data_IF_148407545987
#
_entry.id   IF_148407545987
#
_cell.length_a   1.000
_cell.length_b   1.000
_cell.length_c   1.000
_cell.angle_alpha   90.00
_cell.angle_beta   90.00
_cell.angle_gamma   90.00
#
_symmetry.space_group_name_H-M   'P 1'
#
loop_
_entity.id
_entity.type
_entity.pdbx_description
1 polymer ?
#
# COMPACT_ATOMS: atom_id res chain seq x y z
N UNK A 1 -12.28 -25.53 8.84
CA UNK A 1 -11.89 -25.03 7.78
C UNK A 1 -12.22 -23.67 7.92
N UNK A 2 -11.54 -22.64 8.61
CA UNK A 2 -11.65 -21.30 8.60
C UNK A 2 -11.60 -20.76 7.76
N UNK A 3 -13.22 -20.28 6.64
CA UNK A 3 -13.02 -19.76 5.27
C UNK A 3 -12.33 -18.28 5.59
N UNK A 4 -10.95 -18.16 4.44
CA UNK A 4 -10.12 -17.38 4.37
C UNK A 4 -10.77 -15.94 4.27
N UNK A 5 -10.64 -14.80 5.24
CA UNK A 5 -11.39 -13.49 5.28
C UNK A 5 -11.89 -13.78 3.65
N UNK A 6 -12.55 -12.88 3.85
CA UNK A 6 -12.86 -12.14 2.17
C UNK A 6 -12.86 -10.98 1.99
N UNK A 7 -11.45 -10.78 1.11
CA UNK A 7 -11.49 -9.57 0.79
C UNK A 7 -12.67 -8.38 0.92
N UNK A 8 -12.54 -6.83 1.82
CA UNK A 8 -13.53 -5.99 1.61
C UNK A 8 -13.91 -5.63 0.04
N UNK A 9 -14.87 -5.32 -0.24
CA UNK A 9 -15.35 -5.31 -1.30
C UNK A 9 -15.32 -3.19 -0.71
N UNK A 10 -14.95 -2.58 -2.25
CA UNK A 10 -14.11 -1.33 -2.11
C UNK A 10 -15.62 -0.68 -2.76
N UNK A 11 -16.01 0.41 -2.92
CA UNK A 11 -16.75 1.50 -3.84
C UNK A 11 -16.71 2.54 -4.60
N UNK A 12 -17.35 2.48 -5.11
CA UNK A 12 -16.88 3.98 -5.93
C UNK A 12 -18.09 4.99 -5.70
N UNK A 13 -17.65 6.23 -5.78
CA UNK A 13 -18.06 7.35 -5.44
C UNK A 13 -19.58 7.01 -6.00
N UNK A 14 -20.18 6.92 -6.69
CA UNK A 14 -21.72 6.46 -6.66
C UNK A 14 -22.43 5.45 -6.14
N UNK A 15 -21.90 4.58 -5.62
CA UNK A 15 -22.03 3.23 -4.75
C UNK A 15 -22.25 2.00 -5.61
N UNK A 16 -21.47 2.05 -6.40
CA UNK A 16 -20.99 0.70 -7.65
C UNK A 16 -19.77 0.26 -6.50
N UNK A 17 -20.16 -1.46 -6.45
CA UNK A 17 -19.48 -2.53 -5.30
C UNK A 17 -18.19 -3.22 -6.49
N UNK A 18 -16.97 -3.09 -6.18
CA UNK A 18 -16.15 -3.78 -6.61
C UNK A 18 -15.56 -4.88 -5.48
N UNK A 19 -15.60 -5.89 -6.22
CA UNK A 19 -15.46 -7.26 -5.27
C UNK A 19 -13.83 -7.01 -5.42
N UNK A 20 -13.17 -7.07 -3.92
CA UNK A 20 -11.41 -6.66 -4.12
C UNK A 20 -11.25 -8.22 -4.12
N UNK A 21 -10.28 -9.40 -5.56
CA UNK A 21 -9.80 -10.29 -5.49
C UNK A 21 -8.33 -10.53 -4.85
N UNK A 22 -7.70 -9.98 -5.06
CA UNK A 22 -6.30 -9.88 -4.86
C UNK A 22 -5.79 -8.61 -4.42
N UNK A 23 -5.08 -7.95 -4.04
CA UNK A 23 -4.24 -7.06 -3.40
C UNK A 23 -2.91 -7.07 -3.06
N UNK A 24 -1.54 -7.27 -3.39
CA UNK A 24 -0.36 -7.04 -3.45
C UNK A 24 0.60 -6.53 -3.64
N UNK A 25 1.65 -5.93 -2.72
CA UNK A 25 2.69 -5.05 -3.40
C UNK A 25 4.43 -6.15 -3.40
N UNK A 26 5.10 -5.53 -3.85
CA UNK A 26 6.68 -6.16 -3.87
C UNK A 26 7.18 -4.73 -3.55
N UNK A 27 7.85 -4.90 -2.04
CA UNK A 27 9.12 -3.96 -1.61
C UNK A 27 10.13 -4.03 -1.89
N UNK A 28 10.80 -3.06 -2.41
CA UNK A 28 12.44 -3.47 -2.48
C UNK A 28 13.01 -3.14 -1.31
N UNK A 29 12.91 -1.96 -1.27
CA UNK A 29 13.73 -1.91 0.42
C UNK A 29 12.27 -1.09 1.72
N UNK A 30 12.56 -0.88 2.88
CA UNK A 30 11.89 -0.30 3.91
C UNK A 30 12.84 0.70 4.36
N UNK A 31 12.38 1.84 4.67
CA UNK A 31 13.36 2.76 5.34
C UNK A 31 12.39 3.32 6.44
N UNK A 32 13.24 3.76 7.60
CA UNK A 32 12.38 4.04 8.83
C UNK A 32 13.59 5.55 9.10
N UNK A 33 12.65 6.12 9.43
CA UNK A 33 13.25 7.84 9.70
C UNK A 33 13.49 8.10 11.08
N UNK A 34 14.57 7.63 11.88
CA UNK A 34 14.36 7.65 13.56
C UNK A 34 14.12 9.15 14.00
N UNK A 35 12.85 8.78 14.80
CA UNK A 35 12.52 9.86 15.81
C UNK A 35 12.79 10.31 16.85
N UNK A 36 12.48 11.32 17.43
CA UNK A 36 13.04 11.67 19.46
C UNK A 36 14.74 12.13 19.49
N UNK A 37 15.13 12.42 17.99
CA UNK A 37 16.61 12.82 17.73
C UNK A 37 17.44 11.98 18.15
N UNK A 38 17.19 10.39 17.58
CA UNK A 38 17.98 9.31 17.74
C UNK A 38 18.95 9.29 16.83
N UNK A 39 19.82 9.40 17.02
CA UNK A 39 21.15 8.79 16.17
C UNK A 39 21.57 7.39 15.61
N UNK A 40 22.07 7.50 14.30
CA UNK A 40 22.59 5.94 14.13
C UNK A 40 23.22 5.01 14.76
N UNK A 41 24.23 5.62 15.80
CA UNK A 41 24.90 5.23 16.62
C UNK A 41 24.20 4.85 18.34
N UNK A 42 22.75 5.50 18.25
CA UNK A 42 22.15 4.88 19.29
C UNK A 42 21.60 3.50 19.38
N UNK A 43 21.30 2.62 17.74
CA UNK A 43 20.46 1.81 17.47
C UNK A 43 21.14 0.85 16.86
N UNK A 44 22.50 1.50 16.25
CA UNK A 44 23.38 0.69 15.45
C UNK A 44 23.72 -1.52 15.75
N UNK A 45 23.87 -0.94 17.30
CA UNK A 45 24.29 -2.50 17.76
C UNK A 45 22.40 -3.56 18.57
N UNK A 46 21.51 -2.91 18.22
CA UNK A 46 20.11 -3.45 18.16
C UNK A 46 19.89 -3.91 16.73
N UNK A 47 20.12 -3.42 15.71
CA UNK A 47 19.81 -3.55 13.94
C UNK A 47 20.49 -4.92 13.61
N UNK A 48 19.19 -5.64 13.62
CA UNK A 48 19.14 -6.93 12.62
C UNK A 48 20.32 -6.96 11.23
N UNK A 49 20.68 -7.88 11.36
CA UNK A 49 21.34 -8.20 10.38
C UNK A 49 21.10 -7.90 8.56
N UNK A 50 21.70 -7.16 7.96
CA UNK A 50 21.24 -6.75 6.33
C UNK A 50 20.70 -5.66 6.66
N UNK A 51 20.33 -4.79 7.61
CA UNK A 51 19.81 -3.64 7.87
C UNK A 51 21.10 -2.46 8.23
N UNK A 52 20.83 -0.80 8.09
CA UNK A 52 21.94 -0.19 7.71
C UNK A 52 21.50 0.48 7.82
N UNK A 53 21.74 1.93 8.79
CA UNK A 53 21.61 3.00 9.43
C UNK A 53 22.60 4.11 8.92
N UNK A 54 22.19 4.99 7.85
CA UNK A 54 22.96 6.30 7.34
C UNK A 54 22.48 7.32 8.16
N UNK A 55 23.60 8.73 8.19
CA UNK A 55 23.21 9.33 9.18
C UNK A 55 24.01 10.57 8.29
N UNK A 56 23.67 11.72 7.70
CA UNK A 56 24.29 12.87 7.02
C UNK A 56 24.29 14.35 7.76
N UNK A 57 25.06 14.29 8.38
CA UNK A 57 25.56 15.93 9.54
C UNK A 57 24.36 15.12 10.83
N UNK A 58 23.70 16.01 10.36
CA UNK A 58 22.61 16.54 11.62
C UNK A 58 21.38 16.28 11.41
N UNK A 59 20.97 15.88 10.30
CA UNK A 59 19.74 14.76 9.75
C UNK A 59 19.36 13.83 10.64
N UNK A 60 17.93 13.55 10.61
CA UNK A 60 17.87 12.33 11.56
C UNK A 60 18.46 11.33 10.57
N UNK A 61 18.96 10.26 11.36
CA UNK A 61 18.55 8.14 11.25
C UNK A 61 18.04 8.22 10.13
N UNK A 62 18.53 7.37 9.13
CA UNK A 62 17.76 6.31 8.28
C UNK A 62 17.99 5.50 8.49
N UNK A 63 17.44 4.03 9.42
CA UNK A 63 17.07 2.62 9.44
C UNK A 63 16.96 2.43 8.06
N UNK A 64 17.50 1.01 7.11
CA UNK A 64 16.80 0.89 6.07
C UNK A 64 16.92 -0.55 6.02
N UNK A 65 15.71 -0.99 5.55
CA UNK A 65 15.47 -2.74 6.32
C UNK A 65 15.86 -3.16 4.51
N UNK A 66 16.65 -4.01 4.08
CA UNK A 66 16.89 -4.18 2.57
C UNK A 66 16.09 -5.62 2.20
N UNK A 67 15.19 -5.48 1.13
CA UNK A 67 14.00 -6.19 0.53
C UNK A 67 15.10 -7.64 -0.16
N UNK A 68 14.11 -7.71 -1.12
CA UNK A 68 12.90 -7.65 -1.48
C UNK A 68 12.01 -8.18 -0.64
N UNK A 69 10.79 -7.59 -0.49
CA UNK A 69 9.36 -8.11 0.67
C UNK A 69 7.80 -8.31 0.13
N UNK A 70 7.51 -9.20 -0.10
CA UNK A 70 5.84 -9.38 -0.41
C UNK A 70 4.99 -9.27 0.37
N UNK A 71 4.01 -8.32 0.20
CA UNK A 71 3.02 -7.65 1.36
C UNK A 71 1.68 -8.20 0.81
N UNK A 72 0.85 -8.77 1.61
CA UNK A 72 -0.37 -8.62 1.32
C UNK A 72 -1.64 -7.04 1.95
N UNK A 73 -1.61 -6.83 0.97
CA UNK A 73 -2.22 -5.41 1.38
C UNK A 73 -3.63 -5.54 1.73
N UNK A 74 -4.17 -6.26 2.19
CA UNK A 74 -5.71 -5.95 2.75
C UNK A 74 -5.06 -7.00 4.29
N UNK A 75 -4.21 -7.83 4.76
CA UNK A 75 -3.88 -8.09 5.99
C UNK A 75 -3.11 -7.57 6.33
N UNK A 76 -1.87 -6.66 5.54
CA UNK A 76 -0.26 -6.32 5.83
C UNK A 76 0.30 -7.60 6.28
N UNK A 77 0.33 -8.38 6.22
CA UNK A 77 0.97 -9.86 6.09
C UNK A 77 1.57 -9.93 4.79
N UNK A 78 3.22 -11.20 5.56
CA UNK A 78 4.04 -11.47 3.91
C UNK A 78 2.83 -12.17 3.32
N UNK A 79 3.20 -11.82 1.99
CA UNK A 79 2.67 -12.90 0.37
C UNK A 79 3.59 -13.99 0.70
N UNK A 80 3.07 -15.56 0.19
CA UNK A 80 3.98 -16.58 0.37
C UNK A 80 4.81 -16.95 1.06
N UNK A 81 4.14 -16.93 2.63
CA UNK A 81 5.82 -17.23 3.58
C UNK A 81 6.66 -16.73 3.19
N UNK A 82 7.04 -15.19 2.83
CA UNK A 82 8.22 -14.60 2.75
C UNK A 82 8.42 -13.97 4.17
N UNK A 83 9.39 -14.36 4.92
CA UNK A 83 9.11 -13.71 5.95
C UNK A 83 9.80 -11.98 5.89
N UNK A 84 8.95 -10.85 6.47
CA UNK A 84 9.06 -9.91 6.51
C UNK A 84 10.02 -9.02 8.07
N UNK A 85 11.38 -8.71 7.26
CA UNK A 85 11.88 -8.54 8.42
C UNK A 85 11.51 -7.88 9.88
N UNK A 86 11.67 -8.08 11.21
CA UNK A 86 11.14 -7.39 12.30
C UNK A 86 11.62 -6.07 12.09
N UNK A 87 10.64 -4.90 12.14
CA UNK A 87 11.16 -3.78 12.31
C UNK A 87 11.89 -3.42 13.82
N UNK A 88 13.00 -3.14 13.73
CA UNK A 88 13.90 -2.77 15.32
C UNK A 88 12.79 -2.02 15.86
N UNK A 89 12.80 -2.39 17.12
CA UNK A 89 12.72 -1.55 18.48
C UNK A 89 13.04 0.12 18.17
N UNK A 90 12.51 0.91 18.51
CA UNK A 90 13.02 2.38 18.62
C UNK A 90 11.69 3.40 18.05
N UNK A 91 12.05 4.58 17.91
CA UNK A 91 11.09 6.11 17.82
C UNK A 91 11.67 5.97 16.55
N UNK A 92 10.21 6.37 16.05
CA UNK A 92 10.27 6.92 14.27
C UNK A 92 9.25 7.83 14.25
N UNK A 93 9.83 8.45 12.92
CA UNK A 93 8.87 9.52 12.89
C UNK A 93 8.20 9.23 11.29
N UNK A 94 9.04 8.74 10.23
CA UNK A 94 8.84 8.09 8.65
C UNK A 94 9.05 7.28 8.54
N UNK A 95 8.05 6.30 7.63
CA UNK A 95 8.06 4.85 7.37
C UNK A 95 7.96 5.27 5.54
N UNK A 96 9.24 5.17 4.86
CA UNK A 96 8.93 5.05 3.59
C UNK A 96 9.29 3.63 3.27
N UNK A 97 8.46 3.30 1.75
CA UNK A 97 8.49 2.12 0.75
C UNK A 97 8.93 2.16 -0.34
N UNK A 98 9.92 1.58 -1.06
CA UNK A 98 10.07 1.82 -2.09
C UNK A 98 9.73 0.49 -3.17
N UNK A 99 8.59 0.43 -3.88
CA UNK A 99 7.58 -0.30 -4.84
C UNK A 99 9.11 -1.01 -5.79
N UNK A 100 9.42 -2.48 -5.19
CA UNK A 100 10.29 -3.26 -5.93
C UNK A 100 9.57 -4.07 -7.46
N UNK A 101 10.37 -4.63 -7.86
CA UNK A 101 10.00 -5.77 -9.53
C UNK A 101 8.35 -5.92 -9.44
N UNK A 102 7.97 -5.47 -9.94
CA UNK A 102 6.68 -5.72 -10.24
C UNK A 102 4.97 -4.90 -9.68
N UNK A 103 5.77 -3.95 -8.79
CA UNK A 103 4.99 -2.84 -7.87
C UNK A 103 4.30 -3.34 -7.12
N UNK A 104 3.12 -2.35 -6.95
CA UNK A 104 1.65 -2.90 -6.58
C UNK A 104 0.61 -3.50 -7.22
N UNK A 105 -0.39 -4.36 -7.26
CA UNK A 105 -0.99 -5.15 -8.16
C UNK A 105 -2.78 -5.20 -7.10
N UNK A 106 -3.37 -4.92 -7.50
CA UNK A 106 -4.48 -5.04 -7.03
C UNK A 106 -6.17 -5.54 -8.07
N UNK A 107 -6.79 -6.58 -8.00
CA UNK A 107 -7.54 -7.17 -9.02
C UNK A 107 -8.69 -6.76 -8.31
N UNK A 108 -9.78 -6.49 -8.87
CA UNK A 108 -11.31 -6.09 -8.13
C UNK A 108 -12.55 -6.46 -9.27
N UNK A 109 -13.41 -6.38 -9.10
CA UNK A 109 -14.47 -6.89 -10.12
C UNK A 109 -15.57 -6.69 -9.96
N UNK A 110 -15.99 -6.16 -10.53
CA UNK A 110 -17.90 -5.69 -10.53
C UNK A 110 -18.79 -6.38 -11.53
N UNK A 111 -20.04 -6.55 -10.50
CA UNK A 111 -20.82 -7.85 -11.35
C UNK A 111 -21.68 -6.84 -11.53
N UNK A 112 -22.39 -6.48 -12.80
CA UNK A 112 -23.69 -6.07 -13.52
C UNK A 112 -24.13 -6.65 -14.34
N UNK A 113 -26.06 -6.79 -14.53
CA UNK A 113 -26.21 -7.43 -15.52
C UNK A 113 -25.95 -8.75 -15.61
N UNK A 114 -25.45 -9.43 -14.55
CA UNK A 114 -24.94 -11.15 -14.22
C UNK A 114 -23.53 -11.16 -15.23
N UNK A 115 -22.92 -10.45 -15.61
CA UNK A 115 -21.31 -10.47 -16.67
C UNK A 115 -20.54 -9.68 -14.83
N UNK A 116 -19.47 -10.30 -15.04
CA UNK A 116 -17.93 -10.01 -14.23
C UNK A 116 -17.86 -8.66 -15.45
N UNK A 117 -16.84 -8.10 -14.68
CA UNK A 117 -15.76 -7.27 -15.55
C UNK A 117 -14.88 -6.81 -14.66
N UNK A 118 -13.75 -7.27 -14.88
CA UNK A 118 -12.24 -7.40 -13.90
C UNK A 118 -11.83 -6.06 -14.00
N UNK A 119 -10.74 -5.81 -12.91
CA UNK A 119 -10.23 -4.12 -12.76
C UNK A 119 -9.36 -4.39 -12.10
N UNK A 120 -7.86 -4.05 -13.37
CA UNK A 120 -6.56 -4.39 -12.64
C UNK A 120 -6.16 -2.53 -11.91
N UNK A 121 -5.60 -2.88 -10.58
CA UNK A 121 -5.04 -1.44 -10.24
C UNK A 121 -3.62 -1.64 -9.89
N UNK A 122 -2.86 -0.36 -10.41
CA UNK A 122 -1.49 -0.56 -10.30
C UNK A 122 -0.62 0.60 -10.16
N UNK A 123 0.68 0.38 -9.01
CA UNK A 123 1.71 1.50 -9.25
C UNK A 123 3.04 0.63 -9.51
N UNK A 124 3.50 1.24 -10.52
CA UNK A 124 4.83 0.60 -11.12
C UNK A 124 5.99 0.53 -9.84
N UNK A 125 6.81 -0.33 -10.45
CA UNK A 125 8.27 -0.11 -9.27
C UNK A 125 8.60 1.06 -9.75
N UNK A 126 9.29 1.43 -8.30
CA UNK A 126 10.64 2.53 -7.86
C UNK A 126 9.42 3.41 -7.54
N UNK A 127 7.76 3.33 -7.50
CA UNK A 127 6.92 4.50 -6.85
C UNK A 127 7.64 4.11 -4.88
N UNK A 128 7.80 5.62 -4.43
CA UNK A 128 7.82 5.51 -3.32
C UNK A 128 6.25 6.33 -2.60
N UNK A 129 6.17 5.30 -1.44
CA UNK A 129 5.22 5.55 -0.31
C UNK A 129 5.84 5.82 1.20
N UNK A 130 5.14 7.18 1.00
CA UNK A 130 6.08 7.79 2.37
C UNK A 130 4.72 8.13 3.29
N UNK A 131 5.34 7.28 4.98
CA UNK A 131 4.37 7.93 5.76
C UNK A 131 4.84 8.62 6.76
N UNK A 132 4.49 10.11 6.81
CA UNK A 132 4.80 10.90 7.89
C UNK A 132 3.81 10.24 9.07
N UNK A 133 4.22 10.20 10.43
CA UNK A 133 3.25 10.51 11.63
C UNK A 133 3.20 11.70 12.07
N UNK A 134 2.00 12.37 12.55
CA UNK A 134 2.15 13.71 13.43
C UNK A 134 2.52 13.53 14.82
N UNK A 135 2.80 12.32 15.11
CA UNK A 135 3.54 11.84 16.58
C UNK A 135 4.75 10.80 16.46
N UNK A 136 5.31 11.48 17.52
CA UNK A 136 6.80 10.16 17.46
C UNK A 136 6.14 8.84 17.70
N UNK A 137 6.13 7.50 17.03
CA UNK A 137 6.05 6.20 16.61
C UNK A 137 6.92 5.30 17.49
N UNK A 138 6.34 5.38 18.32
CA UNK A 138 7.19 4.14 19.91
C UNK A 138 6.84 2.78 18.99
N UNK A 139 7.77 1.98 18.92
CA UNK A 139 8.04 0.26 19.15
C UNK A 139 8.81 -0.08 19.92
N UNK A 140 7.80 -0.77 20.66
CA UNK A 140 8.66 -1.60 21.95
C UNK A 140 9.33 -2.86 20.76
N UNK A 141 9.79 -3.49 22.04
CA UNK A 141 10.41 -4.87 21.99
C UNK A 141 9.61 -5.99 21.30
N UNK A 142 9.81 -6.64 20.50
CA UNK A 142 8.90 -7.56 19.99
C UNK A 142 7.69 -7.28 19.31
N UNK A 143 7.74 -5.77 19.40
CA UNK A 143 6.32 -5.39 18.70
C UNK A 143 6.48 -5.16 16.61
N UNK A 144 5.36 -4.98 16.28
CA UNK A 144 5.29 -5.31 14.72
C UNK A 144 4.91 -4.00 14.32
N UNK A 145 4.94 -3.22 13.20
CA UNK A 145 4.76 -2.58 11.89
C UNK A 145 3.80 -3.15 11.29
N UNK A 146 3.09 -2.57 11.03
CA UNK A 146 2.09 -3.33 9.77
C UNK A 146 1.07 -1.86 8.81
N UNK A 147 1.90 -2.16 7.54
CA UNK A 147 1.01 -1.24 6.39
C UNK A 147 -0.34 -1.34 6.11
N UNK A 148 -1.24 -0.88 6.42
CA UNK A 148 -3.02 -1.16 6.12
C UNK A 148 -2.76 0.03 4.78
N UNK A 149 -3.43 -0.56 3.77
CA UNK A 149 -4.05 0.09 2.72
C UNK A 149 -5.52 0.32 3.09
N UNK A 150 -5.64 1.78 2.65
CA UNK A 150 -7.08 2.17 2.82
C UNK A 150 -7.94 1.75 1.37
N UNK A 151 -8.55 0.38 1.36
CA UNK A 151 -9.08 0.04 0.16
C UNK A 151 -10.52 1.17 0.05
N UNK A 152 -10.90 1.19 1.18
CA UNK A 152 -12.37 2.02 0.93
C UNK A 152 -12.08 3.05 0.52
N UNK A 153 -10.73 3.86 0.49
CA UNK A 153 -10.98 5.19 -0.49
C UNK A 153 -10.28 5.10 -1.74
N UNK A 154 -9.88 3.71 -2.34
CA UNK A 154 -9.18 4.09 -3.82
C UNK A 154 -10.31 4.67 -4.69
N UNK A 155 -11.67 4.39 -4.86
CA UNK A 155 -12.89 4.54 -5.83
C UNK A 155 -13.65 5.62 -5.49
N UNK A 156 -13.41 5.90 -4.10
CA UNK A 156 -14.26 6.76 -3.81
C UNK A 156 -14.93 8.35 -4.39
N UNK A 157 -13.78 8.67 -5.06
CA UNK A 157 -13.59 10.14 -5.54
C UNK A 157 -14.35 9.94 -6.85
N UNK A 158 -14.55 8.46 -7.64
CA UNK A 158 -14.84 8.34 -8.59
C UNK A 158 -16.02 7.48 -9.14
N UNK A 159 -17.46 8.24 -9.64
CA UNK A 159 -18.45 7.72 -9.74
C UNK A 159 -17.76 6.72 -11.44
N UNK A 160 -17.21 5.81 -10.98
CA UNK A 160 -17.08 4.72 -11.87
C UNK A 160 -18.15 4.16 -12.78
N UNK A 161 -19.07 3.71 -12.11
CA UNK A 161 -20.84 2.62 -12.47
C UNK A 161 -21.42 3.84 -13.43
N UNK A 162 -21.60 4.89 -13.24
CA UNK A 162 -22.28 6.30 -13.95
C UNK A 162 -21.21 6.00 -15.22
N UNK A 163 -19.93 6.42 -15.56
CA UNK A 163 -18.76 6.16 -16.25
C UNK A 163 -19.19 4.78 -16.77
N UNK A 164 -19.55 3.89 -16.49
CA UNK A 164 -19.25 2.20 -17.16
C UNK A 164 -20.74 2.47 -17.96
N UNK A 165 -21.97 3.21 -17.33
CA UNK A 165 -23.04 2.95 -17.77
C UNK A 165 -22.97 4.16 -19.45
N UNK A 166 -22.70 5.17 -19.11
CA UNK A 166 -22.28 6.09 -20.21
C UNK A 166 -21.36 5.78 -21.64
N UNK A 167 -20.42 4.66 -21.02
CA UNK A 167 -19.64 4.52 -22.12
C UNK A 167 -18.07 4.90 -21.76
N UNK A 168 -18.06 5.90 -20.94
CA UNK A 168 -16.98 6.92 -20.68
C UNK A 168 -15.93 6.00 -20.02
N UNK A 169 -16.35 4.82 -18.98
CA UNK A 169 -15.00 3.99 -18.48
C UNK A 169 -15.62 2.61 -19.90
N UNK A 170 -14.66 2.70 -20.71
CA UNK A 170 -14.01 1.67 -21.75
C UNK A 170 -13.84 0.78 -21.29
N UNK A 171 -14.22 -0.89 -22.39
CA UNK A 171 -14.17 -2.15 -21.60
C UNK A 171 -13.65 -2.86 -23.21
N UNK A 172 -13.01 -3.93 -22.29
CA UNK A 172 -12.22 -5.26 -23.91
C UNK A 172 -13.05 -6.54 -23.01
N UNK A 173 -13.59 -7.15 -24.00
CA UNK A 173 -14.00 -8.47 -23.65
C UNK A 173 -15.32 -8.29 -22.38
N UNK A 174 -14.05 -8.67 -21.02
CA UNK A 174 -14.31 -8.97 -19.70
C UNK A 174 -13.56 -7.58 -18.91
N UNK A 175 -12.68 -6.66 -19.37
CA UNK A 175 -11.74 -6.20 -18.54
C UNK A 175 -12.22 -4.10 -18.45
N UNK A 176 -12.32 -3.63 -17.07
CA UNK A 176 -12.35 -2.14 -17.80
C UNK A 176 -11.37 -1.57 -17.90
N UNK A 177 -10.61 -0.65 -18.54
CA UNK A 177 -9.98 0.62 -19.13
C UNK A 177 -9.61 1.73 -18.06
N UNK A 178 -9.50 1.64 -17.08
CA UNK A 178 -9.44 2.95 -16.30
C UNK A 178 -8.50 4.04 -16.81
N UNK A 179 -7.22 4.08 -17.43
CA UNK A 179 -6.21 4.40 -18.00
C UNK A 179 -7.01 4.99 -19.58
N UNK A 180 -7.98 4.53 -20.18
CA UNK A 180 -8.62 4.71 -21.29
C UNK A 180 -9.56 6.01 -21.18
N UNK A 181 -10.18 5.92 -20.05
CA UNK A 181 -11.46 6.66 -18.92
C UNK A 181 -11.48 8.02 -20.15
N UNK A 182 -12.74 8.21 -20.23
CA UNK A 182 -13.17 9.65 -20.64
C UNK A 182 -14.11 10.29 -20.11
N UNK A 183 -14.66 11.49 -20.60
CA UNK A 183 -15.51 12.30 -20.21
C UNK A 183 -15.65 12.86 -18.75
N UNK A 184 -16.70 12.68 -17.85
CA UNK A 184 -16.11 12.34 -16.53
C UNK A 184 -15.68 12.25 -16.01
N UNK A 185 -15.19 11.04 -16.27
CA UNK A 185 -14.23 9.82 -15.73
C UNK A 185 -12.67 9.99 -16.24
N UNK A 186 -11.72 11.19 -16.72
CA UNK A 186 -11.00 11.42 -17.75
C UNK A 186 -9.98 11.30 -16.70
N UNK A 187 -9.20 10.66 -16.81
CA UNK A 187 -8.01 10.19 -15.96
C UNK A 187 -8.19 9.59 -14.50
N UNK A 188 -9.37 8.91 -14.58
CA UNK A 188 -9.44 8.20 -13.49
C UNK A 188 -8.16 7.01 -13.19
N UNK A 189 -7.83 6.12 -13.90
CA UNK A 189 -6.57 5.70 -13.29
C UNK A 189 -5.27 6.49 -12.81
N UNK A 190 -4.93 7.56 -12.79
CA UNK A 190 -4.15 8.44 -12.72
C UNK A 190 -4.55 8.83 -10.98
N UNK A 191 -6.27 9.15 -11.15
CA UNK A 191 -6.60 9.50 -9.69
C UNK A 191 -6.43 8.04 -8.87
N UNK A 192 -7.23 7.33 -9.02
CA UNK A 192 -6.73 6.09 -8.35
C UNK A 192 -5.52 5.85 -7.95
N UNK A 193 -4.40 5.87 -8.57
CA UNK A 193 -3.00 5.94 -8.45
C UNK A 193 -2.30 6.90 -7.61
N UNK A 194 -3.15 7.98 -7.59
CA UNK A 194 -2.56 9.08 -6.40
C UNK A 194 -3.58 8.72 -5.24
N UNK A 195 -4.45 8.18 -5.28
CA UNK A 195 -5.00 7.97 -3.92
C UNK A 195 -4.60 7.00 -3.53
N UNK A 196 -3.87 5.72 -4.13
CA UNK A 196 -3.43 4.87 -3.30
C UNK A 196 -1.92 4.86 -3.17
N UNK A 197 -1.46 5.94 -3.35
CA UNK A 197 -0.30 6.49 -2.97
C UNK A 197 -0.71 7.52 -1.65
N UNK A 198 -1.60 7.95 -1.34
CA UNK A 198 -1.66 9.40 -0.94
C UNK A 198 -2.82 8.63 0.62
N UNK A 199 -3.43 7.34 0.65
CA UNK A 199 -4.48 7.00 1.42
C UNK A 199 -4.05 5.43 2.23
N UNK A 200 -2.47 5.80 1.94
CA UNK A 200 -2.23 4.25 2.98
C UNK A 200 -2.37 4.63 4.27
N UNK A 201 -2.09 3.93 5.50
CA UNK A 201 -2.63 3.92 6.75
C UNK A 201 -1.37 3.21 7.63
N UNK A 202 -0.57 3.63 8.57
CA UNK A 202 0.66 2.81 9.76
C UNK A 202 -0.39 2.42 10.76
N UNK A 203 -0.34 1.23 11.33
CA UNK A 203 -0.55 0.51 12.32
C UNK A 203 0.51 0.21 13.11
N UNK A 204 1.20 0.70 14.25
CA UNK A 204 1.85 -0.19 14.85
C UNK A 204 1.00 -0.56 16.39
N UNK A 205 1.63 -2.24 16.59
CA UNK A 205 1.05 -2.91 17.54
C UNK A 205 2.22 -3.51 18.46
N UNK A 206 2.59 -2.60 19.68
CA UNK A 206 2.76 -3.19 20.69
C UNK A 206 2.00 -4.70 21.38
N UNK A 207 3.31 -5.75 21.74
CA UNK A 207 3.13 -6.56 21.82
C UNK A 207 3.39 -6.96 23.73
#
# INVERSE_FOLDING_TARGET
>A
MTDPASLPDIKSGDGSVFRLETAFAIVADIRLELGGGLRCEDVEDELPEGTRCVQSGDAPGTVTLAGPFSIDLATGEPWNDVEIPRVPPGIYRRVDFVLGKGGLKAHSRLTQDSRAWDMNLTLPEGTALGFETAYDLTLEEGGSLRVMFNQDAWLRELPLGACFQSGDLPRTDSELRLDEARGECQGAGDRVRDTIRTRISLQARSF
#
